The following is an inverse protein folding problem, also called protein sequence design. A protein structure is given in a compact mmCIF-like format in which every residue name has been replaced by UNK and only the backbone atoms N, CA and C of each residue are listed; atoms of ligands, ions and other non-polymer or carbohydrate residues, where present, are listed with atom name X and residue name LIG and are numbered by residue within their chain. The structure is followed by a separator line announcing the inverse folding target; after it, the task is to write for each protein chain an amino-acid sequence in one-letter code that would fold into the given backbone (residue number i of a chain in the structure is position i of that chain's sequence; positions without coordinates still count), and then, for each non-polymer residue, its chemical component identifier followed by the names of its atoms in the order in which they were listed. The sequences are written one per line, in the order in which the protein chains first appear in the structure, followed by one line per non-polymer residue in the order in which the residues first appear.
data_IF_924800467908
#
_entry.id   IF_924800467908
#
_cell.length_a   1.000
_cell.length_b   1.000
_cell.length_c   1.000
_cell.angle_alpha   90.00
_cell.angle_beta   90.00
_cell.angle_gamma   90.00
#
_symmetry.space_group_name_H-M   'P 1'
#
loop_
_entity.id
_entity.type
_entity.pdbx_description
1 polymer ?
#
# COMPACT_ATOMS: atom_id res chain seq x y z
N UNK A 1 2.72 2.19 18.28
CA UNK A 1 2.83 2.59 16.39
C UNK A 1 1.49 2.33 16.36
N UNK A 2 0.97 0.89 15.54
CA UNK A 2 -0.23 0.80 14.88
C UNK A 2 -1.59 1.22 16.16
N UNK A 3 -1.67 1.51 17.24
CA UNK A 3 -2.76 1.55 18.53
C UNK A 3 -2.86 3.41 18.36
N UNK A 4 -1.62 4.15 18.19
CA UNK A 4 -1.19 5.56 17.83
C UNK A 4 -1.95 5.84 16.74
N UNK A 5 -1.52 4.60 15.51
CA UNK A 5 -2.39 5.49 14.30
C UNK A 5 -3.46 5.51 14.38
N UNK A 6 -4.33 4.50 14.76
CA UNK A 6 -5.43 4.31 15.27
C UNK A 6 -6.38 5.21 15.67
N UNK A 7 -5.83 6.00 16.84
CA UNK A 7 -6.19 6.62 17.78
C UNK A 7 -6.35 8.33 16.67
N UNK A 8 -5.29 8.61 15.75
CA UNK A 8 -4.84 9.73 15.59
C UNK A 8 -5.68 9.71 13.91
N UNK A 9 -6.33 8.52 13.48
CA UNK A 9 -7.17 8.41 12.27
C UNK A 9 -8.55 8.99 13.03
N UNK A 10 -9.01 8.15 13.95
CA UNK A 10 -10.38 8.36 14.58
C UNK A 10 -10.56 10.24 14.91
N UNK A 11 -9.38 10.34 15.85
CA UNK A 11 -9.57 11.86 16.75
C UNK A 11 -9.44 12.66 15.09
N UNK A 12 -9.34 12.78 14.25
CA UNK A 12 -9.30 13.71 13.07
C UNK A 12 -10.16 13.57 12.13
N UNK A 13 -10.86 12.17 12.21
CA UNK A 13 -11.85 12.00 11.15
C UNK A 13 -11.20 11.57 9.99
N UNK A 14 -9.76 10.24 9.97
CA UNK A 14 -9.86 10.06 8.69
C UNK A 14 -10.29 9.06 8.37
N UNK A 15 -10.34 7.94 7.14
CA UNK A 15 -10.46 7.12 6.54
C UNK A 15 -9.64 6.50 5.86
N UNK A 16 -9.10 5.17 6.29
CA UNK A 16 -7.82 4.61 5.19
C UNK A 16 -8.67 4.12 4.05
N UNK A 17 -8.05 4.21 2.89
CA UNK A 17 -8.34 3.48 1.43
C UNK A 17 -6.86 2.77 1.28
N UNK A 18 -6.94 1.35 1.23
CA UNK A 18 -6.27 0.61 0.90
C UNK A 18 -5.79 -0.41 -0.22
N UNK A 19 -4.82 -0.19 -1.11
CA UNK A 19 -4.87 -0.78 -2.47
C UNK A 19 -3.50 -1.23 -2.15
N UNK A 20 -3.34 -2.98 -2.12
CA UNK A 20 -2.53 -4.12 -1.46
C UNK A 20 -2.14 -4.49 -2.64
N UNK A 21 -1.05 -4.75 -2.95
CA UNK A 21 -0.20 -6.31 -3.97
C UNK A 21 0.35 -7.29 -3.03
N UNK A 22 1.81 -7.14 -3.18
CA UNK A 22 2.11 -8.20 -2.37
C UNK A 22 1.97 -8.64 -1.03
N UNK A 23 1.55 -7.88 0.04
CA UNK A 23 0.76 -7.89 1.15
C UNK A 23 -0.50 -8.79 1.68
N UNK A 24 -1.32 -8.53 0.07
CA UNK A 24 -2.11 -10.08 -0.09
C UNK A 24 -3.40 -9.73 1.16
N UNK A 25 -4.01 -8.28 1.14
CA UNK A 25 -5.07 -7.94 2.11
C UNK A 25 -4.30 -8.16 3.87
N UNK A 26 -3.20 -8.65 3.90
CA UNK A 26 -2.91 -8.65 5.19
C UNK A 26 -2.78 -6.95 6.23
N UNK A 27 -2.67 -6.46 5.52
CA UNK A 27 -2.69 -5.21 5.97
C UNK A 27 -3.84 -4.11 6.58
N UNK A 28 -4.86 -4.29 5.42
CA UNK A 28 -6.46 -4.27 5.84
C UNK A 28 -6.70 -5.23 6.99
N UNK A 29 -6.19 -6.29 6.83
CA UNK A 29 -6.55 -7.47 7.88
C UNK A 29 -5.87 -6.71 9.29
N UNK A 30 -4.53 -6.15 9.33
CA UNK A 30 -4.48 -5.57 10.81
C UNK A 30 -5.12 -4.89 11.33
N UNK A 31 -6.00 -3.82 10.43
CA UNK A 31 -6.70 -2.96 11.39
C UNK A 31 -8.04 -3.51 11.49
N UNK A 32 -8.75 -4.27 10.42
CA UNK A 32 -10.09 -4.49 10.52
C UNK A 32 -10.06 -5.95 12.07
N UNK A 33 -9.58 -6.34 11.72
CA UNK A 33 -9.44 -7.34 13.11
C UNK A 33 -9.65 -6.79 15.01
N UNK A 34 -9.51 -5.52 14.47
CA UNK A 34 -9.66 -4.51 15.63
C UNK A 34 -11.07 -4.08 15.84
N UNK A 35 -11.96 -4.22 16.67
CA UNK A 35 -13.40 -3.66 16.86
C UNK A 35 -13.55 -2.28 16.70
N UNK A 36 -14.18 -1.37 15.88
CA UNK A 36 -14.98 -0.37 15.26
C UNK A 36 -13.69 0.07 14.09
N UNK A 37 -13.30 -0.72 13.49
CA UNK A 37 -12.64 -0.55 12.36
C UNK A 37 -13.34 0.34 11.01
N UNK A 38 -14.12 -0.12 11.37
CA UNK A 38 -15.30 0.93 10.12
C UNK A 38 -15.02 2.22 10.88
N UNK A 39 -14.66 2.93 11.56
CA UNK A 39 -14.96 3.99 12.14
C UNK A 39 -13.23 4.88 11.38
N UNK A 40 -12.40 4.09 10.73
CA UNK A 40 -11.24 4.23 10.26
C UNK A 40 -10.64 3.62 8.82
N UNK A 41 -11.26 2.70 8.70
CA UNK A 41 -11.43 2.14 7.62
C UNK A 41 -12.76 2.54 6.55
N UNK A 42 -12.04 2.82 5.30
CA UNK A 42 -13.47 2.87 4.19
C UNK A 42 -13.36 1.42 3.79
N UNK A 43 -12.22 1.01 2.44
CA UNK A 43 -11.82 0.08 1.92
C UNK A 43 -10.56 -0.29 1.76
N UNK A 44 -10.30 -1.93 0.69
CA UNK A 44 -9.36 -2.19 0.38
C UNK A 44 -9.25 -2.89 -0.77
N UNK A 45 -8.61 -2.96 -1.46
CA UNK A 45 -8.44 -3.55 -2.51
C UNK A 45 -7.21 -4.46 -2.81
N UNK A 46 -7.03 -5.61 -3.20
CA UNK A 46 -5.80 -6.50 -3.71
C UNK A 46 -5.57 -5.94 -4.97
N UNK A 47 -5.17 -5.91 -5.43
CA UNK A 47 -4.46 -5.51 -6.58
C UNK A 47 -3.07 -6.38 -7.04
N UNK A 48 -3.44 -7.61 -6.87
CA UNK A 48 -2.20 -8.30 -7.23
C UNK A 48 -1.45 -8.41 -8.40
N UNK A 49 -2.30 -8.58 -9.69
CA UNK A 49 -2.30 -8.67 -10.58
C UNK A 49 -1.43 -7.83 -11.52
N UNK A 50 -0.37 -7.65 -12.43
CA UNK A 50 -0.64 -6.11 -13.70
C UNK A 50 -1.75 -5.46 -13.78
N UNK A 51 -3.48 -6.38 -14.45
CA UNK A 51 -4.55 -6.50 -14.82
C UNK A 51 -5.41 -5.77 -13.96
N UNK A 52 -5.47 -6.47 -13.11
CA UNK A 52 -5.47 -5.62 -11.59
C UNK A 52 -5.74 -4.11 -11.69
N UNK A 53 -4.38 -4.30 -11.10
CA UNK A 53 -3.94 -2.60 -11.77
C UNK A 53 -3.85 -1.25 -11.93
N UNK A 54 -4.02 -2.19 -13.45
CA UNK A 54 -5.04 -1.39 -14.64
C UNK A 54 -6.58 -0.89 -14.45
N UNK A 55 -6.99 -2.08 -14.15
CA UNK A 55 -8.27 -1.72 -14.06
C UNK A 55 -9.10 -1.05 -13.20
N UNK A 56 -8.61 -1.71 -11.38
CA UNK A 56 -8.86 -1.17 -10.60
C UNK A 56 -8.24 0.18 -9.88
N UNK A 57 -7.38 0.75 -10.32
CA UNK A 57 -6.79 1.55 -9.97
C UNK A 57 -6.33 2.66 -11.68
N UNK A 58 -6.95 2.29 -12.50
CA UNK A 58 -6.64 3.17 -13.79
C UNK A 58 -4.85 3.03 -13.85
N UNK A 59 -4.13 2.62 -13.86
CA UNK A 59 -2.73 2.19 -14.20
C UNK A 59 -2.23 2.07 -15.12
N UNK A 60 -3.20 1.98 -16.65
CA UNK A 60 -2.73 1.52 -17.60
C UNK A 60 -1.89 2.02 -18.13
N UNK A 61 -1.52 3.81 -18.35
CA UNK A 61 -0.64 4.50 -18.92
C UNK A 61 0.58 4.21 -18.14
N UNK A 62 0.76 4.28 -16.78
CA UNK A 62 1.63 4.25 -15.99
C UNK A 62 2.78 3.08 -16.63
N UNK A 63 1.95 1.42 -15.94
CA UNK A 63 2.29 0.89 -16.77
C UNK A 63 2.94 0.25 -17.88
N UNK A 64 2.61 1.51 -18.76
CA UNK A 64 3.69 1.15 -20.37
C UNK A 64 5.24 1.64 -20.18
N UNK A 65 4.81 2.77 -18.94
CA UNK A 65 6.00 3.22 -18.84
C UNK A 65 6.62 2.88 -18.21
N UNK A 66 6.50 2.32 -16.75
CA UNK A 66 7.33 1.80 -15.48
C UNK A 66 6.89 0.57 -14.86
N UNK A 67 7.95 -0.29 -14.37
CA UNK A 67 7.80 -1.41 -14.00
C UNK A 67 6.98 -1.84 -12.69
N UNK A 68 5.71 -2.57 -12.73
CA UNK A 68 5.34 -3.07 -11.66
C UNK A 68 5.44 -2.88 -10.73
N UNK A 69 6.92 -3.16 -9.95
CA UNK A 69 7.45 -2.53 -8.70
C UNK A 69 8.35 -1.41 -9.04
N UNK A 70 7.45 -0.44 -8.48
CA UNK A 70 8.65 0.99 -9.02
C UNK A 70 7.93 2.12 -7.53
N UNK A 71 8.67 3.02 -7.93
CA UNK A 71 7.86 4.17 -6.98
C UNK A 71 6.95 4.49 -7.36
N UNK A 72 7.25 5.31 -9.02
CA UNK A 72 6.09 5.65 -9.26
C UNK A 72 4.62 4.91 -9.51
N UNK A 73 4.56 3.21 -9.20
CA UNK A 73 3.60 2.50 -9.58
C UNK A 73 3.24 2.70 -7.66
N UNK A 74 3.76 2.72 -6.43
CA UNK A 74 3.43 2.98 -5.66
C UNK A 74 2.75 4.16 -5.16
N UNK A 75 3.30 5.10 -5.57
CA UNK A 75 2.79 6.83 -5.63
C UNK A 75 1.13 6.66 -6.14
N UNK A 76 1.21 6.23 -7.68
CA UNK A 76 -0.07 6.15 -8.18
C UNK A 76 -1.51 5.43 -7.20
N UNK A 77 -0.88 4.25 -7.05
CA UNK A 77 -1.73 3.37 -6.35
C UNK A 77 -2.40 3.82 -5.16
N UNK A 78 -1.55 4.97 -4.63
CA UNK A 78 -2.02 5.26 -3.45
C UNK A 78 -2.98 6.38 -3.26
N UNK A 79 -2.64 7.45 -4.85
CA UNK A 79 -3.27 8.29 -4.89
C UNK A 79 -5.06 7.59 -5.39
N UNK A 80 -4.75 6.89 -6.47
CA UNK A 80 -6.09 6.41 -7.58
C UNK A 80 -6.95 5.59 -6.32
N UNK A 81 -6.63 5.04 -5.86
CA UNK A 81 -7.44 4.46 -4.84
C UNK A 81 -8.42 5.31 -3.54
N UNK A 82 -8.22 6.54 -3.48
CA UNK A 82 -8.88 7.28 -2.88
C UNK A 82 -9.80 8.09 -3.97
N UNK A 83 -9.75 7.68 -4.91
CA UNK A 83 -11.03 8.18 -5.83
C UNK A 83 -12.19 7.93 -5.88
N UNK A 84 -12.18 6.53 -5.11
CA UNK A 84 -14.07 6.12 -4.60
C UNK A 84 -14.30 6.21 -3.82
N UNK A 85 -13.56 6.94 -2.39
CA UNK A 85 -14.20 7.19 -1.79
C UNK A 85 -15.05 8.75 -1.44
N UNK A 86 -16.25 8.43 -0.92
CA UNK A 86 -16.76 9.94 -0.67
C UNK A 86 -16.90 10.63 0.59
N UNK A 87 -16.13 10.13 1.29
CA UNK A 87 -15.24 10.71 2.99
C UNK A 87 -14.46 11.75 2.02
N UNK A 88 -14.84 13.09 3.32
CA UNK A 88 -13.85 14.15 2.73
C UNK A 88 -12.32 14.28 3.07
N UNK A 89 -11.79 13.34 4.34
CA UNK A 89 -10.50 12.99 4.45
C UNK A 89 -10.40 11.52 4.81
N UNK A 90 -9.59 11.02 3.38
CA UNK A 90 -9.42 10.05 2.90
C UNK A 90 -7.50 9.93 2.68
N UNK A 91 -6.81 8.87 3.50
CA UNK A 91 -5.18 8.39 3.05
C UNK A 91 -5.43 7.46 2.74
N UNK A 92 -4.73 7.26 1.31
CA UNK A 92 -4.69 6.26 0.45
C UNK A 92 -3.36 5.79 0.61
N UNK A 93 -3.29 4.38 1.10
CA UNK A 93 -2.39 3.63 1.23
C UNK A 93 -1.71 2.73 0.09
N UNK A 94 -0.84 2.47 0.14
CA UNK A 94 -0.31 1.48 -1.00
C UNK A 94 0.70 0.53 -1.23
N UNK A 95 0.94 -0.87 -1.38
CA UNK A 95 2.32 -1.16 -1.18
C UNK A 95 2.60 -2.39 -3.13
N UNK A 96 3.56 -2.16 -3.79
CA UNK A 96 3.84 -3.43 -4.19
C UNK A 96 5.18 -3.80 -4.18
N UNK A 97 5.79 -4.49 -4.74
CA UNK A 97 6.84 -5.49 -3.77
C UNK A 97 7.10 -6.91 -4.64
N UNK A 98 8.23 -7.15 -4.83
CA UNK A 98 9.04 -8.79 -5.15
C UNK A 98 9.29 -9.40 -4.01
N UNK A 99 8.29 -10.16 -2.66
CA UNK A 99 8.29 -11.09 -1.68
C UNK A 99 8.78 -12.33 -1.91
N UNK A 100 9.67 -12.81 -3.48
CA UNK A 100 10.15 -13.90 -4.10
C UNK A 100 11.27 -13.82 -4.95
N UNK A 101 11.89 -14.06 -5.07
CA UNK A 101 13.17 -14.35 -6.41
C UNK A 101 11.49 -15.31 -7.45
N UNK A 102 11.62 -13.88 -8.45
CA UNK A 102 11.13 -14.32 -9.87
C UNK A 102 11.83 -15.05 -10.37
N UNK A 103 10.71 -16.35 -10.82
CA UNK A 103 11.10 -16.93 -12.16
C UNK A 103 11.27 -16.49 -13.72
N UNK A 104 10.56 -15.34 -13.30
CA UNK A 104 10.22 -14.63 -14.70
C UNK A 104 10.84 -13.30 -14.76
N UNK A 105 12.38 -13.53 -14.89
CA UNK A 105 12.69 -11.61 -14.80
C UNK A 105 12.13 -10.98 -15.76
N UNK A 106 11.04 -11.15 -16.85
CA UNK A 106 10.47 -10.19 -17.66
C UNK A 106 9.31 -8.86 -16.95
N UNK A 107 9.00 -9.41 -15.99
CA UNK A 107 8.06 -9.01 -15.03
C UNK A 107 8.25 -7.81 -14.06
N UNK A 108 9.51 -8.27 -13.40
CA UNK A 108 10.45 -6.49 -12.93
C UNK A 108 12.29 -6.63 -13.05
N UNK A 109 12.78 -5.65 -13.17
CA UNK A 109 14.16 -5.60 -12.80
C UNK A 109 14.43 -5.66 -11.40
N UNK A 110 13.96 -5.76 -10.83
CA UNK A 110 14.25 -5.47 -9.07
C UNK A 110 14.62 -6.75 -8.21
N UNK A 111 15.38 -6.53 -7.88
CA UNK A 111 15.79 -7.71 -6.67
C UNK A 111 14.34 -8.59 -5.61
N UNK A 112 14.72 -9.67 -5.55
CA UNK A 112 13.67 -10.30 -4.18
C UNK A 112 13.55 -9.42 -3.56
N UNK A 113 12.84 -9.33 -2.31
CA UNK A 113 12.95 -8.39 -1.20
C UNK A 113 12.64 -6.87 -1.33
N UNK A 114 12.71 -6.56 -3.10
CA UNK A 114 12.53 -5.09 -2.89
C UNK A 114 10.62 -4.57 -2.71
N UNK A 115 10.46 -3.56 -2.13
CA UNK A 115 9.15 -3.19 -1.74
C UNK A 115 9.21 -1.80 -1.77
N UNK A 116 8.23 -0.60 -2.70
CA UNK A 116 7.59 -0.11 -2.95
C UNK A 116 5.91 0.37 -1.70
N UNK A 117 6.03 1.13 -0.93
CA UNK A 117 5.08 1.67 -0.22
C UNK A 117 4.86 2.86 -0.32
N UNK A 118 3.55 3.14 -0.40
CA UNK A 118 2.80 5.04 -0.32
C UNK A 118 1.98 5.23 0.37
N UNK A 119 2.00 6.71 0.73
CA UNK A 119 0.80 6.83 1.64
C UNK A 119 0.74 8.85 1.23
N UNK A 120 -0.41 8.76 0.78
CA UNK A 120 -1.40 10.12 0.39
C UNK A 120 -2.12 10.46 1.12
N UNK A 121 -2.26 11.98 1.45
CA UNK A 121 -2.95 12.57 2.34
C UNK A 121 -3.03 13.92 2.16
N UNK A 122 -3.66 14.77 2.22
CA UNK A 122 -3.96 15.90 1.82
C UNK A 122 -2.76 16.51 0.90
N UNK A 123 -3.30 16.12 -0.52
CA UNK A 123 -2.34 16.30 -1.70
C UNK A 123 -0.78 16.22 -1.10
N UNK A 124 -0.21 15.66 -0.13
CA UNK A 124 1.07 15.10 -0.09
C UNK A 124 1.13 13.77 -0.32
N UNK A 125 2.02 13.48 -0.79
CA UNK A 125 2.54 12.20 -0.92
C UNK A 125 4.04 11.71 -0.45
N UNK A 126 3.92 10.40 0.39
CA UNK A 126 5.37 10.07 0.71
C UNK A 126 5.58 8.45 0.54
N UNK A 127 6.74 8.41 -0.39
CA UNK A 127 7.27 6.56 -0.88
C UNK A 127 8.69 6.46 -0.08
N UNK A 128 8.39 5.20 0.36
CA UNK A 128 9.65 4.53 0.64
C UNK A 128 10.04 3.43 0.12
N UNK A 129 11.45 3.06 -0.39
CA UNK A 129 11.50 1.96 -0.72
C UNK A 129 12.18 0.95 0.47
N UNK A 130 12.09 0.07 0.29
CA UNK A 130 12.72 -0.98 1.60
C UNK A 130 13.19 -1.93 0.93
N UNK A 131 14.71 -2.80 0.99
CA UNK A 131 14.90 -4.13 0.36
C UNK A 131 15.14 -4.96 1.73
N UNK A 132 14.60 -6.13 1.54
CA UNK A 132 14.74 -7.05 2.81
C UNK A 132 15.67 -8.26 2.11
N UNK A 133 16.78 -8.42 2.28
CA UNK A 133 17.83 -9.55 1.79
C UNK A 133 17.37 -10.41 3.17
N UNK A 134 17.52 -12.06 2.82
CA UNK A 134 17.78 -13.32 3.08
C UNK A 134 16.26 -13.45 3.91
N UNK A 135 15.50 -13.03 3.90
CA UNK A 135 14.02 -12.93 4.24
C UNK A 135 13.25 -13.86 3.64
N UNK A 136 12.46 -14.74 4.34
CA UNK A 136 11.59 -15.68 3.51
C UNK A 136 9.86 -14.85 3.09
N UNK A 137 9.47 -14.82 2.37
CA UNK A 137 8.26 -14.62 2.01
C UNK A 137 7.45 -13.94 3.11
N UNK A 138 6.66 -14.37 3.96
CA UNK A 138 5.93 -14.16 5.10
C UNK A 138 6.70 -12.78 5.69
N UNK A 139 8.15 -13.22 5.99
CA UNK A 139 9.20 -11.68 7.14
C UNK A 139 9.03 -11.00 6.19
N UNK A 140 9.10 -10.75 4.73
CA UNK A 140 8.90 -9.45 3.74
C UNK A 140 7.61 -9.30 3.97
N UNK A 141 6.57 -9.97 3.89
CA UNK A 141 5.27 -8.99 4.32
C UNK A 141 5.36 -7.98 5.89
N UNK A 142 5.24 -9.10 6.76
CA UNK A 142 5.20 -9.21 7.98
C UNK A 142 5.57 -7.39 8.16
N UNK A 143 7.22 -6.96 7.52
CA UNK A 143 7.92 -5.87 8.07
C UNK A 143 7.38 -4.72 6.79
N UNK A 144 7.22 -5.60 5.94
CA UNK A 144 6.33 -4.29 5.05
C UNK A 144 5.64 -3.68 5.42
N UNK A 145 4.14 -4.44 6.20
CA UNK A 145 3.26 -3.92 7.14
C UNK A 145 3.53 -2.65 8.22
N UNK A 146 5.18 -3.76 8.75
CA UNK A 146 5.48 -2.28 10.10
C UNK A 146 5.77 -0.98 9.57
N UNK A 147 6.48 -1.04 8.22
CA UNK A 147 6.94 -0.13 7.58
C UNK A 147 5.62 0.99 7.15
N UNK A 148 4.57 0.40 6.54
CA UNK A 148 3.45 1.29 5.90
C UNK A 148 3.24 1.53 7.37
N UNK A 149 2.77 1.52 8.37
CA UNK A 149 1.93 1.76 9.49
C UNK A 149 2.90 2.77 10.17
N UNK A 150 4.47 2.83 9.77
CA UNK A 150 5.04 4.18 10.24
C UNK A 150 5.12 5.16 9.22
N UNK A 151 5.35 4.91 8.56
CA UNK A 151 4.68 5.89 6.81
C UNK A 151 3.47 6.50 7.32
N UNK A 152 2.17 5.93 7.45
CA UNK A 152 1.11 6.75 7.90
C UNK A 152 1.32 7.12 8.72
N UNK A 153 2.15 6.89 9.99
CA UNK A 153 2.20 7.93 11.35
C UNK A 153 2.67 9.23 11.00
N UNK A 154 3.72 9.08 10.04
CA UNK A 154 4.52 10.13 9.78
C UNK A 154 3.36 11.41 9.06
N UNK A 155 1.86 11.08 8.72
CA UNK A 155 1.22 12.76 7.78
C UNK A 155 -0.07 12.22 9.31
N UNK A 156 0.04 11.81 10.11
CA UNK A 156 -1.10 12.20 11.19
C UNK A 156 -0.71 12.45 12.66
#
# INVERSE_FOLDING_TARGET
MKRELITKLKKKNIKLCIAESMTGGNFAYEFIKNKGASEYIDYSLVCYSKDSKKIFLNLENDLKKNDVVSENIAKKMAINITSYSKHHKTMGVSCTGLASDFLNKNLSKMSAGTVFFAAYFNKNIKVRKKVFKGLARNQIISRTIKEMIILCNSFV
#
